data_IF_489011072779
#
_entry.id   IF_489011072779
#
_cell.length_a   1.000
_cell.length_b   1.000
_cell.length_c   1.000
_cell.angle_alpha   90.00
_cell.angle_beta   90.00
_cell.angle_gamma   90.00
#
_symmetry.space_group_name_H-M   'P 1'
#
loop_
_entity.id
_entity.type
_entity.pdbx_description
1 polymer ?
#
# COMPACT_ATOMS: atom_id res chain seq x y z
N UNK A 1 14.50 -1.16 -29.53
CA UNK A 1 13.56 -0.61 -27.88
C UNK A 1 13.25 -1.98 -27.35
N UNK A 2 14.11 -2.40 -26.56
CA UNK A 2 13.85 -3.62 -25.61
C UNK A 2 14.36 -2.89 -24.04
N UNK A 3 13.11 -2.69 -23.63
CA UNK A 3 13.22 -2.25 -22.35
C UNK A 3 11.75 -1.73 -21.85
N UNK A 4 11.11 -1.28 -22.52
CA UNK A 4 9.27 -0.47 -22.04
C UNK A 4 8.80 -1.30 -21.75
N UNK A 5 8.47 -2.28 -22.43
CA UNK A 5 7.20 -3.70 -21.56
C UNK A 5 8.11 -4.07 -20.27
N UNK A 6 9.11 -4.25 -19.94
CA UNK A 6 9.53 -4.67 -18.66
C UNK A 6 9.38 -3.71 -17.63
N UNK A 7 10.05 -2.41 -18.53
CA UNK A 7 9.93 -1.37 -17.36
C UNK A 7 8.49 -0.89 -16.59
N UNK A 8 7.38 -0.84 -17.96
CA UNK A 8 6.27 -0.24 -17.40
C UNK A 8 5.81 -1.59 -16.53
N UNK A 9 5.82 -2.77 -16.67
CA UNK A 9 5.07 -3.79 -16.07
C UNK A 9 5.32 -4.00 -14.63
N UNK A 10 7.23 -3.68 -14.46
CA UNK A 10 7.49 -3.24 -12.85
C UNK A 10 7.25 -2.14 -12.25
N UNK A 11 6.84 -1.14 -13.05
CA UNK A 11 6.57 0.16 -12.51
C UNK A 11 5.06 0.18 -11.87
N UNK A 12 3.84 -0.52 -12.74
CA UNK A 12 2.61 -0.96 -12.58
C UNK A 12 2.66 -2.04 -11.41
N UNK A 13 3.83 -2.87 -11.85
CA UNK A 13 3.46 -4.18 -9.96
C UNK A 13 3.71 -2.98 -9.09
N UNK A 14 5.02 -2.17 -9.17
CA UNK A 14 5.51 -1.44 -7.88
C UNK A 14 4.23 -0.39 -7.54
N UNK A 15 3.84 0.24 -8.21
CA UNK A 15 2.57 1.14 -7.99
C UNK A 15 1.30 0.58 -7.47
N UNK A 16 0.75 -0.54 -7.66
CA UNK A 16 -0.41 -1.13 -7.21
C UNK A 16 0.10 -2.09 -5.75
N UNK A 17 1.07 -2.53 -5.76
CA UNK A 17 1.78 -3.22 -4.31
C UNK A 17 2.15 -2.24 -3.63
N UNK A 18 2.52 -1.13 -3.66
CA UNK A 18 2.65 0.57 -2.63
C UNK A 18 1.64 1.10 -2.28
N UNK A 19 0.69 1.73 -3.48
CA UNK A 19 -0.28 2.66 -3.29
C UNK A 19 -1.39 1.95 -3.19
N UNK A 20 -1.66 0.45 -3.34
CA UNK A 20 -2.60 -0.59 -3.29
C UNK A 20 -2.63 -1.11 -1.82
N UNK A 21 -1.67 -2.54 -2.31
CA UNK A 21 -1.56 -3.30 -1.02
C UNK A 21 -0.79 -2.98 -0.05
N UNK A 22 0.18 -2.26 0.38
CA UNK A 22 0.78 -2.02 1.06
C UNK A 22 -0.42 -1.17 1.81
N UNK A 23 -0.88 0.25 1.92
CA UNK A 23 -1.94 1.19 2.57
C UNK A 23 -3.14 0.18 2.88
N UNK A 24 -3.84 -0.57 2.15
CA UNK A 24 -5.02 -1.06 2.43
C UNK A 24 -4.22 -2.39 3.64
N UNK A 25 -3.21 -2.81 3.18
CA UNK A 25 -2.87 -4.20 4.26
C UNK A 25 -2.35 -3.34 6.11
N UNK A 26 -1.54 -2.11 5.70
CA UNK A 26 -1.25 -1.29 6.98
C UNK A 26 -2.54 -0.73 7.58
N UNK A 27 -3.35 -0.50 6.97
CA UNK A 27 -4.87 0.23 7.63
C UNK A 27 -6.09 -1.28 8.10
N UNK A 28 -5.71 -1.85 7.45
CA UNK A 28 -6.40 -3.35 7.85
C UNK A 28 -6.49 -3.79 9.09
N UNK A 29 -4.64 -4.14 9.09
CA UNK A 29 -3.83 -4.62 10.71
C UNK A 29 -3.81 -3.49 11.86
N UNK A 30 -3.51 -1.80 11.02
CA UNK A 30 -4.01 -0.94 11.78
C UNK A 30 -5.03 -1.08 13.02
N UNK A 31 -6.57 -0.86 12.13
CA UNK A 31 -7.38 -1.03 12.72
C UNK A 31 -8.02 -2.07 13.66
N UNK A 32 -7.08 -3.92 12.79
CA UNK A 32 -7.70 -4.22 14.06
C UNK A 32 -6.42 -4.88 15.23
N UNK A 33 -5.56 -4.32 15.22
CA UNK A 33 -4.94 -4.47 16.36
C UNK A 33 -4.81 -3.35 17.58
N UNK A 34 -5.30 -2.03 16.74
CA UNK A 34 -4.85 -0.85 17.03
C UNK A 34 -5.53 0.21 16.71
N UNK A 35 -7.58 0.04 16.99
CA UNK A 35 -8.29 0.98 16.44
C UNK A 35 -8.36 1.93 16.79
N UNK A 36 -7.99 2.52 18.61
CA UNK A 36 -8.14 3.90 19.21
C UNK A 36 -7.17 4.79 17.77
N UNK A 37 -5.71 4.26 18.13
CA UNK A 37 -4.36 4.92 17.50
C UNK A 37 -4.93 5.05 15.99
N UNK A 38 -5.38 4.13 15.57
CA UNK A 38 -5.46 4.31 14.00
C UNK A 38 -6.20 5.63 13.57
N UNK A 39 -7.26 5.56 14.72
CA UNK A 39 -8.57 6.47 14.56
C UNK A 39 -8.01 8.13 14.73
N UNK A 40 -6.34 8.24 15.23
CA UNK A 40 -6.38 9.59 15.96
C UNK A 40 -5.48 9.64 16.96
N UNK A 41 -5.97 8.75 18.10
CA UNK A 41 -5.52 8.29 19.21
C UNK A 41 -6.78 9.66 19.89
N UNK A 42 -7.89 9.83 19.29
CA UNK A 42 -7.90 11.13 19.89
C UNK A 42 -8.49 10.93 21.66
N UNK A 43 -7.69 11.98 22.19
CA UNK A 43 -7.95 12.36 23.44
C UNK A 43 -9.14 13.17 24.05
#
# INVERSE_FOLDING_TARGET
MIGLRPAFSTMLFLLLLTGGVYPLLTTALGQWWFPWQANGSLI
#
